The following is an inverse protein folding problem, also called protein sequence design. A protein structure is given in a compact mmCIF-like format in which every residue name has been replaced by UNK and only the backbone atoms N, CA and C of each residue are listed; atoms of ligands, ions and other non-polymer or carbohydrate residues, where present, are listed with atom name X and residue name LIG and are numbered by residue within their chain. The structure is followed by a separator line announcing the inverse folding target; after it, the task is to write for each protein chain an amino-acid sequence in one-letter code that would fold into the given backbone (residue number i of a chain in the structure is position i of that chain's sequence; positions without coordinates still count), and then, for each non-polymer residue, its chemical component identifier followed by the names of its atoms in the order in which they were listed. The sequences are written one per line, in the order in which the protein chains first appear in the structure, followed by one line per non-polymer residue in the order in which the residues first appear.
data_IF_653223418885
#
_entry.id   IF_653223418885
#
_cell.length_a   1.000
_cell.length_b   1.000
_cell.length_c   1.000
_cell.angle_alpha   90.00
_cell.angle_beta   90.00
_cell.angle_gamma   90.00
#
_symmetry.space_group_name_H-M   'P 1'
#
loop_
_entity.id
_entity.type
_entity.pdbx_description
1 polymer ?
#
# COMPACT_ATOMS: atom_id res chain seq x y z
N UNK A 1 22.17 52.49 64.01
CA UNK A 1 22.74 52.77 63.33
C UNK A 1 22.75 51.16 62.26
N UNK A 2 21.65 50.52 61.73
CA UNK A 2 21.05 49.34 61.48
C UNK A 2 21.51 48.53 60.40
N UNK A 3 22.34 47.39 60.56
CA UNK A 3 22.38 46.91 59.33
C UNK A 3 21.50 46.81 58.32
N UNK A 4 20.11 46.78 58.90
CA UNK A 4 18.80 46.76 57.25
C UNK A 4 19.04 47.63 56.51
N UNK A 5 19.79 49.14 56.94
CA UNK A 5 20.43 50.33 55.92
C UNK A 5 21.13 49.95 54.91
N UNK A 6 22.44 49.05 55.27
CA UNK A 6 23.56 48.23 54.16
C UNK A 6 22.59 47.28 53.66
N UNK A 7 21.98 46.81 54.07
CA UNK A 7 21.47 45.23 53.24
C UNK A 7 20.16 46.22 52.03
N UNK A 8 19.50 47.17 52.15
CA UNK A 8 18.98 48.26 51.15
C UNK A 8 20.14 48.78 50.55
N UNK A 9 21.50 49.15 50.79
CA UNK A 9 21.87 49.99 49.53
C UNK A 9 23.03 48.90 49.21
N UNK A 10 23.07 47.56 49.35
CA UNK A 10 24.11 46.33 48.32
C UNK A 10 22.57 45.87 47.08
N UNK A 11 21.26 45.67 47.38
CA UNK A 11 20.54 45.75 46.60
C UNK A 11 20.59 46.84 45.22
N UNK A 12 20.71 48.09 46.13
CA UNK A 12 20.55 49.45 44.46
C UNK A 12 21.71 49.59 43.76
N UNK A 13 22.83 48.88 44.00
CA UNK A 13 24.24 48.73 43.69
C UNK A 13 24.92 47.09 43.05
N UNK A 14 23.69 46.64 42.63
CA UNK A 14 23.33 45.28 41.61
C UNK A 14 23.41 45.60 40.50
N UNK A 15 24.59 46.52 39.65
CA UNK A 15 24.43 46.56 38.45
C UNK A 15 24.11 44.90 37.91
N UNK A 16 23.24 44.90 37.33
CA UNK A 16 22.75 43.61 36.39
C UNK A 16 21.93 43.95 35.28
N UNK A 17 21.85 45.12 34.79
CA UNK A 17 21.26 45.06 33.30
C UNK A 17 22.96 44.46 32.82
N UNK A 18 22.96 43.13 32.92
CA UNK A 18 23.32 42.05 32.15
C UNK A 18 22.48 43.06 30.74
N UNK A 19 23.27 43.70 30.15
CA UNK A 19 22.65 43.26 28.39
C UNK A 19 22.88 42.59 27.78
N UNK A 20 21.29 41.99 27.53
CA UNK A 20 21.46 40.59 26.88
C UNK A 20 22.20 40.86 25.36
N UNK A 21 23.50 40.38 25.21
CA UNK A 21 23.80 40.88 24.14
C UNK A 21 23.03 40.75 23.03
N UNK A 22 22.90 41.27 21.68
CA UNK A 22 22.07 41.18 20.47
C UNK A 22 22.18 39.10 20.00
N UNK A 23 23.59 39.08 20.19
CA UNK A 23 23.65 37.72 20.11
C UNK A 23 23.47 36.35 20.50
N UNK A 24 22.92 36.82 21.84
CA UNK A 24 22.36 35.76 23.03
C UNK A 24 21.05 35.73 22.75
N UNK A 25 20.58 36.82 22.44
CA UNK A 25 18.90 37.28 22.21
C UNK A 25 18.58 36.22 20.99
N UNK A 26 19.73 36.47 20.24
CA UNK A 26 19.20 35.76 19.23
C UNK A 26 19.48 34.01 19.06
N UNK A 27 20.22 33.56 19.83
CA UNK A 27 20.63 32.02 20.27
C UNK A 27 19.21 31.70 20.62
N UNK A 28 18.74 32.08 21.57
CA UNK A 28 17.36 31.95 22.45
C UNK A 28 16.42 31.64 21.50
N UNK A 29 16.14 32.99 20.88
CA UNK A 29 14.67 32.87 19.09
C UNK A 29 14.86 31.49 18.88
N UNK A 30 16.56 31.35 18.43
CA UNK A 30 16.75 30.30 17.55
C UNK A 30 16.11 28.70 18.58
N UNK A 31 16.73 28.63 19.46
CA UNK A 31 16.57 27.98 20.68
C UNK A 31 15.08 27.13 20.83
N UNK A 32 14.26 28.43 20.49
CA UNK A 32 12.73 28.32 20.94
C UNK A 32 12.15 28.03 19.81
N UNK A 33 12.63 28.52 18.61
CA UNK A 33 11.89 28.27 17.07
C UNK A 33 12.48 26.40 16.58
N UNK A 34 13.87 26.06 17.32
CA UNK A 34 13.96 24.52 16.81
C UNK A 34 12.83 23.44 17.64
N UNK A 35 12.65 24.16 18.69
CA UNK A 35 12.16 23.36 19.96
C UNK A 35 10.42 23.32 19.69
N UNK A 36 10.08 24.69 18.95
CA UNK A 36 8.71 24.29 18.67
C UNK A 36 8.67 23.67 17.33
N UNK A 37 8.90 23.53 16.50
CA UNK A 37 9.25 22.89 15.09
C UNK A 37 9.50 21.38 15.73
N UNK A 38 10.06 20.86 16.66
CA UNK A 38 10.61 19.69 17.09
C UNK A 38 8.93 19.15 17.57
N UNK A 39 8.30 20.21 18.61
CA UNK A 39 7.32 19.86 19.24
C UNK A 39 6.12 19.49 18.13
N UNK A 40 5.88 19.99 17.09
CA UNK A 40 5.39 20.38 15.93
C UNK A 40 5.14 18.97 15.12
N UNK A 41 6.72 18.81 14.98
CA UNK A 41 6.84 17.43 14.01
C UNK A 41 6.60 16.05 15.06
N UNK A 42 6.70 15.98 16.22
CA UNK A 42 6.33 14.57 17.11
C UNK A 42 4.98 14.88 17.13
N UNK A 43 4.34 15.70 17.40
CA UNK A 43 2.71 16.40 17.39
C UNK A 43 2.31 15.34 16.70
N UNK A 44 2.56 15.64 15.06
CA UNK A 44 1.78 15.47 13.89
C UNK A 44 2.62 14.02 14.14
N UNK A 45 3.58 13.15 14.46
CA UNK A 45 3.79 11.82 14.70
C UNK A 45 3.39 11.15 15.80
N UNK A 46 2.93 11.73 16.51
CA UNK A 46 1.66 11.12 17.22
C UNK A 46 0.25 11.35 17.36
N UNK A 47 -0.16 12.25 16.22
CA UNK A 47 -0.95 11.97 15.92
C UNK A 47 -1.18 10.90 14.48
N UNK A 48 -0.20 10.94 13.45
CA UNK A 48 -0.15 9.78 12.51
C UNK A 48 -0.46 8.61 13.47
N UNK A 49 0.57 8.14 14.13
CA UNK A 49 0.67 6.93 15.27
C UNK A 49 -0.91 6.37 15.82
N UNK A 50 -1.15 7.63 16.21
CA UNK A 50 -3.10 7.61 17.07
C UNK A 50 -3.82 7.36 15.80
N UNK A 51 -3.40 7.97 14.85
CA UNK A 51 -4.82 7.70 13.85
C UNK A 51 -4.40 6.05 13.13
N UNK A 52 -3.19 5.80 12.86
CA UNK A 52 -2.94 4.48 12.31
C UNK A 52 -3.26 3.55 13.60
N UNK A 53 -2.97 3.50 15.08
CA UNK A 53 -3.71 2.88 15.57
C UNK A 53 -5.35 2.49 15.43
N UNK A 54 -5.72 4.14 15.64
CA UNK A 54 -7.36 3.68 15.61
C UNK A 54 -8.13 3.39 14.46
N UNK A 55 -7.18 3.60 13.18
CA UNK A 55 -7.30 3.16 12.20
C UNK A 55 -6.99 1.22 12.23
N UNK A 56 -6.39 0.62 12.85
CA UNK A 56 -5.60 -0.74 12.56
C UNK A 56 -6.98 -1.56 13.87
N UNK A 57 -7.70 -0.70 14.60
CA UNK A 57 -8.74 -1.35 15.18
C UNK A 57 -9.87 -1.49 14.47
N UNK A 58 -9.68 -0.34 14.07
CA UNK A 58 -11.29 -0.21 13.19
C UNK A 58 -11.36 -1.13 12.06
N UNK A 59 -9.98 -1.59 11.70
CA UNK A 59 -9.55 -2.76 10.46
C UNK A 59 -9.60 -3.98 11.38
N UNK A 60 -9.17 -4.13 12.16
CA UNK A 60 -9.59 -5.59 12.76
C UNK A 60 -11.02 -5.87 13.17
N UNK A 61 -11.74 -4.84 13.62
CA UNK A 61 -13.41 -4.97 14.08
C UNK A 61 -13.98 -4.90 12.70
N UNK A 62 -13.43 -4.26 11.74
CA UNK A 62 -14.44 -4.41 10.49
C UNK A 62 -14.20 -5.97 9.83
N UNK A 63 -12.44 -6.27 10.13
CA UNK A 63 -12.61 -7.88 9.70
C UNK A 63 -12.83 -8.49 10.15
N UNK A 64 -13.89 -8.06 11.73
CA UNK A 64 -14.04 -9.43 12.33
C UNK A 64 -15.23 -9.99 11.97
N UNK A 65 -16.16 -8.18 11.76
CA UNK A 65 -17.24 -8.15 11.13
C UNK A 65 -17.26 -8.86 9.94
N UNK A 66 -16.62 -8.88 8.92
CA UNK A 66 -16.65 -9.00 7.56
C UNK A 66 -16.40 -10.69 7.32
N UNK A 67 -15.75 -11.11 8.98
CA UNK A 67 -15.58 -12.57 8.73
C UNK A 67 -16.46 -12.95 8.95
N UNK A 68 -17.73 -12.34 9.90
CA UNK A 68 -18.80 -12.69 10.45
C UNK A 68 -19.69 -12.97 9.21
N UNK A 69 -19.83 -12.09 8.46
CA UNK A 69 -20.63 -11.86 7.72
C UNK A 69 -20.82 -12.79 6.22
N UNK A 70 -19.25 -12.91 6.02
CA UNK A 70 -18.91 -13.75 4.90
C UNK A 70 -19.20 -15.09 5.28
N UNK A 71 -18.69 -15.26 6.47
CA UNK A 71 -19.16 -16.98 6.74
C UNK A 71 -20.92 -17.41 6.45
N UNK A 72 -21.34 -15.96 6.85
CA UNK A 72 -22.82 -16.16 6.50
C UNK A 72 -23.72 -16.54 5.21
N UNK A 73 -22.48 -15.90 4.37
CA UNK A 73 -23.33 -15.71 2.33
C UNK A 73 -22.11 -16.74 1.81
N UNK A 74 -21.41 -17.38 2.24
CA UNK A 74 -20.73 -18.25 1.27
C UNK A 74 -21.64 -19.78 1.32
N UNK A 75 -22.24 -20.01 0.12
CA UNK A 75 -22.58 -20.91 -0.31
C UNK A 75 -21.33 -22.03 -1.02
N UNK A 76 -21.27 -23.20 -1.50
CA UNK A 76 -20.03 -24.19 -0.82
C UNK A 76 -19.00 -24.24 -1.97
N UNK A 77 -18.89 -22.78 -2.92
CA UNK A 77 -17.70 -23.17 -4.31
C UNK A 77 -16.98 -22.57 -3.48
N UNK A 78 -16.43 -21.65 -2.32
CA UNK A 78 -15.30 -20.75 -1.78
C UNK A 78 -13.95 -21.55 -1.52
N UNK A 79 -14.34 -22.44 -1.24
CA UNK A 79 -13.01 -23.14 -0.67
C UNK A 79 -11.24 -22.90 -1.14
N UNK A 80 -11.33 -22.13 -2.67
CA UNK A 80 -9.84 -21.40 -2.67
C UNK A 80 -10.41 -19.99 -3.72
N UNK A 81 -10.76 -18.85 -2.38
CA UNK A 81 -11.00 -17.84 -3.14
C UNK A 81 -9.89 -17.33 -3.54
N UNK A 82 -9.81 -16.45 -4.62
CA UNK A 82 -8.84 -16.05 -5.37
C UNK A 82 -7.92 -15.53 -4.97
N UNK A 83 -6.89 -14.92 -5.62
CA UNK A 83 -5.42 -14.51 -4.70
C UNK A 83 -5.98 -13.00 -4.72
N UNK A 84 -4.98 -12.30 -3.62
CA UNK A 84 -6.07 -10.86 -2.99
C UNK A 84 -5.19 -9.95 -3.53
N UNK A 85 -3.88 -10.49 -4.17
CA UNK A 85 -2.93 -9.45 -4.79
C UNK A 85 -2.22 -10.30 -5.67
N UNK A 86 -1.86 -9.71 -6.82
CA UNK A 86 -1.07 -10.34 -7.84
C UNK A 86 -0.20 -9.61 -8.83
N UNK A 87 0.24 -9.66 -9.50
CA UNK A 87 1.29 -8.84 -10.64
C UNK A 87 0.67 -9.55 -11.99
N UNK A 88 0.30 -8.51 -13.32
CA UNK A 88 0.60 -9.15 -14.79
C UNK A 88 1.93 -8.61 -15.10
N UNK A 89 2.51 -9.16 -15.88
CA UNK A 89 3.85 -8.62 -16.39
C UNK A 89 3.94 -9.05 -17.76
N UNK A 90 4.31 -8.65 -18.95
CA UNK A 90 4.37 -8.57 -20.11
C UNK A 90 5.85 -8.97 -20.57
N UNK A 91 5.62 -10.05 -20.42
CA UNK A 91 7.34 -10.95 -20.56
C UNK A 91 6.85 -12.50 -20.34
N UNK A 92 7.27 -13.18 -21.29
CA UNK A 92 8.16 -14.46 -21.02
C UNK A 92 9.59 -14.64 -20.89
N UNK A 93 10.23 -13.85 -20.56
CA UNK A 93 11.52 -14.17 -20.22
C UNK A 93 12.06 -14.36 -18.62
N UNK A 94 11.22 -15.66 -18.26
CA UNK A 94 11.58 -15.80 -16.61
C UNK A 94 12.36 -15.65 -16.26
N UNK A 95 13.93 -16.19 -16.65
CA UNK A 95 14.95 -15.68 -16.08
C UNK A 95 15.08 -13.94 -15.63
N UNK A 96 14.80 -13.28 -16.37
CA UNK A 96 14.66 -11.85 -16.26
C UNK A 96 13.81 -11.31 -15.56
N UNK A 97 12.43 -12.20 -15.06
CA UNK A 97 11.34 -11.24 -14.41
C UNK A 97 12.26 -12.42 -13.08
N UNK A 98 12.41 -13.28 -12.31
CA UNK A 98 13.58 -13.51 -11.40
C UNK A 98 14.47 -12.80 -10.94
N UNK A 99 15.38 -12.19 -11.89
CA UNK A 99 16.69 -11.62 -11.48
C UNK A 99 16.05 -9.85 -11.56
N UNK A 100 14.65 -9.67 -11.98
CA UNK A 100 13.94 -8.31 -11.21
C UNK A 100 13.15 -8.74 -10.48
N UNK A 101 12.77 -9.44 -9.55
CA UNK A 101 12.01 -10.12 -8.54
C UNK A 101 13.31 -9.82 -7.44
N UNK A 102 14.36 -10.31 -7.72
CA UNK A 102 15.50 -10.53 -7.03
C UNK A 102 14.89 -11.82 -5.75
N UNK A 103 14.31 -12.86 -6.67
CA UNK A 103 14.11 -14.02 -5.75
C UNK A 103 14.92 -14.82 -5.98
N UNK A 104 15.13 -15.60 -4.55
CA UNK A 104 15.82 -16.43 -3.72
C UNK A 104 15.34 -17.81 -3.67
N UNK A 105 16.53 -18.72 -3.38
CA UNK A 105 15.68 -20.16 -3.08
C UNK A 105 14.35 -20.96 -3.95
N UNK A 106 14.40 -20.48 -5.42
CA UNK A 106 14.18 -20.90 -6.66
C UNK A 106 13.83 -22.21 -6.83
N UNK A 107 12.09 -22.24 -6.62
CA UNK A 107 11.96 -24.10 -7.20
C UNK A 107 10.70 -23.92 -7.96
N UNK A 108 11.44 -24.96 -8.98
CA UNK A 108 9.88 -25.02 -9.80
C UNK A 108 8.75 -26.10 -8.46
N UNK A 109 7.49 -25.61 -9.05
CA UNK A 109 6.05 -25.97 -8.25
C UNK A 109 5.20 -25.99 -9.36
N UNK A 110 4.29 -26.81 -8.87
CA UNK A 110 2.74 -27.00 -9.62
C UNK A 110 2.32 -25.94 -8.94
N UNK A 111 1.12 -25.48 -9.94
CA UNK A 111 0.02 -24.19 -9.39
C UNK A 111 -0.84 -24.50 -8.18
N UNK A 112 -1.16 -25.20 -7.47
CA UNK A 112 -1.61 -25.75 -6.64
C UNK A 112 -0.38 -25.35 -5.31
N UNK A 113 0.58 -25.96 -5.45
CA UNK A 113 1.66 -25.89 -4.24
C UNK A 113 2.02 -24.39 -4.25
N UNK A 114 1.95 -23.31 -5.53
CA UNK A 114 2.51 -21.99 -5.80
C UNK A 114 1.56 -20.90 -5.17
N UNK A 115 0.18 -21.28 -5.39
CA UNK A 115 -0.94 -20.68 -4.71
C UNK A 115 -1.15 -21.02 -3.29
N UNK A 116 -0.51 -22.34 -2.47
CA UNK A 116 -0.54 -23.06 -1.15
C UNK A 116 0.44 -22.55 -0.29
N UNK A 117 1.80 -21.87 -1.14
CA UNK A 117 3.02 -21.38 -0.42
C UNK A 117 3.18 -20.03 -0.75
N UNK A 118 2.35 -19.45 -1.78
CA UNK A 118 2.42 -17.55 -2.17
C UNK A 118 1.66 -16.91 -0.65
N UNK A 119 1.17 -17.62 -0.04
CA UNK A 119 0.93 -17.23 1.07
C UNK A 119 1.56 -17.01 2.35
N UNK A 120 2.75 -17.66 2.23
CA UNK A 120 4.16 -17.47 3.37
C UNK A 120 5.19 -17.12 2.90
N UNK A 121 4.83 -15.57 2.69
CA UNK A 121 6.26 -14.55 2.27
C UNK A 121 6.64 -14.97 0.92
N UNK A 122 6.73 -16.28 0.53
CA UNK A 122 6.71 -16.18 -0.67
C UNK A 122 6.38 -16.09 -2.24
N UNK A 123 6.82 -15.94 -3.39
CA UNK A 123 6.49 -14.89 -4.16
C UNK A 123 5.90 -16.56 -5.28
N UNK A 124 4.65 -16.90 -6.05
CA UNK A 124 4.81 -18.21 -7.36
C UNK A 124 4.25 -17.17 -8.10
N UNK A 125 5.74 -17.36 -9.44
CA UNK A 125 5.23 -17.09 -10.90
C UNK A 125 5.04 -17.68 -11.62
N UNK A 126 4.14 -17.73 -12.08
CA UNK A 126 3.43 -18.52 -13.70
C UNK A 126 4.65 -18.90 -14.85
N UNK A 127 4.67 -19.92 -15.32
CA UNK A 127 4.66 -20.14 -16.63
C UNK A 127 4.04 -18.71 -17.57
N UNK A 128 4.60 -18.67 -18.88
CA UNK A 128 4.31 -17.37 -19.52
C UNK A 128 2.50 -17.87 -19.91
N UNK A 129 1.56 -17.19 -20.51
CA UNK A 129 0.76 -17.64 -21.29
C UNK A 129 0.33 -16.19 -21.82
N UNK A 130 0.16 -16.26 -23.09
CA UNK A 130 -0.64 -15.56 -23.80
C UNK A 130 0.87 -14.06 -24.13
N UNK A 131 1.39 -14.77 -23.54
CA UNK A 131 3.05 -13.29 -23.90
C UNK A 131 2.92 -12.56 -22.18
N UNK A 132 2.17 -13.30 -21.49
CA UNK A 132 2.02 -12.95 -19.84
C UNK A 132 2.67 -13.16 -18.60
N UNK A 133 3.05 -12.52 -17.93
CA UNK A 133 3.62 -13.67 -16.78
C UNK A 133 3.09 -13.36 -15.64
N UNK A 134 2.31 -13.82 -14.58
CA UNK A 134 1.79 -13.80 -13.32
C UNK A 134 2.52 -13.80 -12.53
N UNK A 135 2.49 -12.79 -11.71
CA UNK A 135 2.98 -13.25 -10.12
C UNK A 135 2.40 -13.32 -8.60
N UNK A 136 2.38 -13.82 -7.97
CA UNK A 136 1.32 -14.64 -6.63
C UNK A 136 1.88 -14.43 -5.56
N UNK A 137 1.80 -13.45 -4.66
CA UNK A 137 1.64 -14.26 -2.76
C UNK A 137 1.97 -12.39 -2.27
N UNK A 138 2.53 -13.00 -0.80
CA UNK A 138 2.01 -11.87 0.29
C UNK A 138 2.88 -11.07 0.43
N UNK A 139 4.34 -11.74 -0.32
CA UNK A 139 5.78 -10.72 -0.19
C UNK A 139 5.59 -9.24 -1.15
N UNK A 140 4.69 -9.24 -2.14
CA UNK A 140 4.44 -8.41 -3.26
C UNK A 140 4.14 -7.23 -2.34
N UNK A 141 4.50 -5.75 -2.64
CA UNK A 141 3.62 -4.87 -1.37
C UNK A 141 2.47 -4.22 -1.46
N UNK A 142 2.30 -4.24 -0.08
CA UNK A 142 0.86 -3.40 -0.08
C UNK A 142 0.92 -2.13 -0.14
N UNK A 143 -0.13 -1.51 -1.27
CA UNK A 143 0.40 0.14 -1.47
C UNK A 143 -0.36 0.56 -0.24
N UNK A 144 -1.47 0.44 0.48
CA UNK A 144 -1.97 0.11 1.66
C UNK A 144 -1.34 0.58 3.09
N UNK A 145 0.11 -0.11 3.00
CA UNK A 145 0.56 -0.38 4.21
C UNK A 145 1.88 0.79 3.56
N UNK A 146 2.56 0.47 2.53
CA UNK A 146 3.24 1.76 2.12
C UNK A 146 3.57 1.89 0.51
N UNK A 147 2.98 3.71 0.00
CA UNK A 147 2.26 3.90 -1.22
C UNK A 147 3.66 3.95 -2.06
N UNK A 148 4.60 4.52 -1.09
CA UNK A 148 6.18 4.96 -1.78
C UNK A 148 7.12 3.85 -2.36
N UNK A 149 6.67 2.76 -1.19
CA UNK A 149 7.50 1.26 -1.77
C UNK A 149 6.66 0.73 -2.93
N UNK A 150 5.39 0.48 -3.12
CA UNK A 150 4.47 -0.16 -3.94
C UNK A 150 5.20 0.83 -5.28
N UNK A 151 5.09 2.19 -5.36
CA UNK A 151 5.65 2.88 -6.79
C UNK A 151 6.66 2.78 -6.86
N UNK A 152 7.82 3.15 -6.43
CA UNK A 152 9.40 2.68 -6.25
C UNK A 152 9.49 1.56 -7.35
N UNK A 153 8.49 0.43 -6.65
CA UNK A 153 8.79 -1.52 -6.43
C UNK A 153 8.56 -1.65 -8.51
N UNK A 154 6.90 -0.89 -8.41
CA UNK A 154 6.23 -0.78 -10.18
C UNK A 154 7.30 0.06 -11.27
N UNK A 155 7.80 0.79 -10.26
CA UNK A 155 8.63 1.65 -11.33
C UNK A 155 9.77 1.33 -11.90
N UNK A 156 10.53 0.27 -10.54
CA UNK A 156 11.61 -0.32 -10.77
C UNK A 156 11.63 -1.69 -11.80
N UNK A 157 10.31 -1.84 -11.21
CA UNK A 157 10.22 -3.49 -12.38
C UNK A 157 9.79 -3.28 -13.65
N UNK A 158 8.81 -2.14 -14.00
CA UNK A 158 8.25 -2.04 -15.36
C UNK A 158 10.03 -0.87 -16.44
N UNK A 159 10.23 -0.31 -15.57
CA UNK A 159 11.68 -0.06 -16.66
C UNK A 159 12.83 -1.01 -16.93
N UNK A 160 12.55 -2.55 -16.24
CA UNK A 160 13.55 -3.80 -16.38
C UNK A 160 12.76 -4.60 -17.04
N UNK A 161 11.41 -4.83 -17.19
CA UNK A 161 10.14 -5.69 -17.68
C UNK A 161 9.27 -5.03 -18.72
N UNK A 162 9.58 -3.67 -19.04
CA UNK A 162 8.68 -2.72 -19.88
C UNK A 162 6.99 -2.73 -19.12
N UNK A 163 6.24 -3.57 -19.42
CA UNK A 163 4.69 -3.19 -18.78
C UNK A 163 4.62 -4.40 -17.58
N UNK A 164 4.37 -3.81 -16.45
CA UNK A 164 3.88 -4.19 -15.24
C UNK A 164 2.60 -3.57 -15.20
N UNK A 165 1.62 -4.79 -14.66
CA UNK A 165 0.08 -4.12 -14.18
C UNK A 165 0.52 -4.50 -12.98
N UNK A 166 -0.36 -4.29 -11.35
CA UNK A 166 -0.47 -4.72 -10.37
C UNK A 166 -2.09 -4.35 -10.09
N UNK A 167 -2.46 -5.75 -9.05
CA UNK A 167 -4.00 -5.26 -8.75
C UNK A 167 -3.78 -6.18 -7.23
N UNK A 168 -4.79 -5.76 -6.48
CA UNK A 168 -5.08 -6.14 -5.36
C UNK A 168 -6.39 -5.50 -4.91
N UNK A 169 -7.07 -6.67 -4.18
CA UNK A 169 -8.81 -6.84 -3.38
C UNK A 169 -8.73 -7.48 -1.84
N UNK A 170 -9.51 -7.15 -1.01
CA UNK A 170 -9.91 -7.77 0.09
C UNK A 170 -11.45 -7.14 0.53
N UNK A 171 -11.87 -8.53 -0.15
CA UNK A 171 -13.29 -8.86 -0.22
C UNK A 171 -14.35 -8.33 0.98
N UNK A 172 -13.69 -9.19 2.56
CA UNK A 172 -13.91 -8.41 3.70
C UNK A 172 -13.53 -6.75 3.82
N UNK A 173 -12.72 -6.39 3.49
CA UNK A 173 -12.89 -4.94 3.87
C UNK A 173 -13.22 -4.04 2.78
N UNK A 174 -13.94 -4.60 1.03
CA UNK A 174 -13.80 -3.74 -0.01
C UNK A 174 -12.66 -3.12 0.02
N UNK A 175 -11.49 -3.71 -0.19
CA UNK A 175 -10.26 -2.84 -0.47
C UNK A 175 -9.61 -3.36 -1.54
N UNK A 176 -9.49 -2.43 -2.60
CA UNK A 176 -9.26 -2.96 -3.52
C UNK A 176 -8.10 -1.56 -4.62
N UNK A 177 -6.92 -2.27 -5.34
CA UNK A 177 -6.20 -1.32 -5.99
C UNK A 177 -5.96 -2.06 -7.38
N UNK A 178 -5.48 -1.12 -8.51
CA UNK A 178 -5.06 -1.55 -9.78
C UNK A 178 -4.14 -0.25 -9.93
N UNK A 179 -2.69 -0.90 -10.47
CA UNK A 179 -1.75 0.12 -11.19
C UNK A 179 -1.18 -0.64 -12.32
N UNK A 180 -1.17 0.29 -13.38
CA UNK A 180 -0.35 0.11 -14.55
C UNK A 180 1.11 0.72 -14.62
N UNK A 181 2.16 0.23 -14.72
CA UNK A 181 3.19 1.10 -15.25
C UNK A 181 3.99 0.61 -16.50
N UNK A 182 4.64 1.64 -17.08
CA UNK A 182 5.52 0.83 -18.48
C UNK A 182 6.58 1.97 -18.44
N UNK A 183 7.75 1.01 -18.88
CA UNK A 183 9.39 1.82 -19.21
C UNK A 183 9.32 2.36 -18.13
N UNK A 184 9.13 2.21 -16.66
CA UNK A 184 9.36 3.05 -15.45
C UNK A 184 8.46 4.57 -15.58
N UNK A 185 7.38 4.69 -15.81
CA UNK A 185 6.43 5.28 -15.83
C UNK A 185 5.23 5.20 -15.10
N UNK A 186 4.55 5.50 -13.88
CA UNK A 186 2.77 5.00 -13.91
C UNK A 186 2.01 5.52 -14.81
N UNK A 187 1.13 5.02 -15.67
CA UNK A 187 0.32 4.99 -16.58
C UNK A 187 -0.90 5.50 -16.03
N UNK A 188 -1.62 4.57 -15.42
CA UNK A 188 -2.68 4.70 -14.02
C UNK A 188 -2.20 3.95 -12.86
N UNK A 189 -3.03 4.46 -11.70
CA UNK A 189 -2.88 4.00 -10.63
C UNK A 189 -4.51 4.42 -9.70
N UNK A 190 -4.60 3.49 -9.01
CA UNK A 190 -6.12 3.63 -8.01
C UNK A 190 -5.79 2.76 -6.92
N UNK A 191 -5.65 3.38 -5.98
CA UNK A 191 -6.19 2.42 -4.42
C UNK A 191 -7.03 3.02 -3.76
N UNK A 192 -8.20 2.34 -3.10
CA UNK A 192 -9.63 2.67 -2.33
C UNK A 192 -8.85 1.51 -0.80
N UNK A 193 -9.14 2.23 0.44
CA UNK A 193 -9.06 1.46 1.44
C UNK A 193 -9.58 2.20 2.38
N UNK A 194 -11.27 2.42 2.26
CA UNK A 194 -12.11 3.37 2.88
C UNK A 194 -12.20 4.47 2.89
N UNK A 195 -10.55 5.24 2.18
CA UNK A 195 -10.50 6.36 1.30
C UNK A 195 -9.59 6.35 0.12
N UNK A 196 -9.83 6.90 -0.96
CA UNK A 196 -8.40 7.16 -1.51
C UNK A 196 -6.98 7.40 -1.40
N UNK A 197 -6.32 6.18 -1.41
CA UNK A 197 -4.75 6.07 -1.10
C UNK A 197 -3.68 6.71 -1.91
N UNK A 198 -4.24 6.71 -3.21
CA UNK A 198 -3.46 6.59 -4.46
C UNK A 198 -4.68 6.58 -6.07
N UNK A 199 -3.92 7.38 -6.34
CA UNK A 199 -4.89 8.05 -7.93
C UNK A 199 -3.95 8.99 -8.92
N UNK A 200 -3.67 8.24 -9.38
CA UNK A 200 -2.41 8.86 -10.95
C UNK A 200 -3.27 8.24 -11.99
N UNK A 201 -2.77 9.50 -13.03
CA UNK A 201 -2.85 9.17 -14.50
C UNK A 201 -4.77 9.75 -15.00
N UNK A 202 -5.03 9.95 -16.06
CA UNK A 202 -6.32 9.42 -16.40
C UNK A 202 -7.00 8.20 -16.34
N UNK A 203 -8.27 8.16 -16.03
CA UNK A 203 -9.21 6.96 -15.96
C UNK A 203 -9.39 6.15 -17.57
N UNK A 204 -9.16 4.99 -17.32
CA UNK A 204 -9.13 4.38 -18.56
C UNK A 204 -10.61 3.86 -19.53
N UNK A 205 -10.72 4.06 -20.55
CA UNK A 205 -11.96 3.28 -21.31
C UNK A 205 -12.47 2.16 -20.82
N UNK A 206 -11.43 1.34 -20.07
CA UNK A 206 -11.88 -0.18 -19.08
C UNK A 206 -12.83 0.56 -18.04
N UNK A 207 -11.81 1.32 -17.24
CA UNK A 207 -12.45 1.43 -16.16
C UNK A 207 -13.91 2.09 -16.08
N UNK A 208 -14.15 3.14 -17.36
CA UNK A 208 -15.55 3.81 -17.48
C UNK A 208 -16.58 2.21 -17.93
N UNK A 209 -16.16 1.02 -18.88
CA UNK A 209 -16.79 0.39 -19.45
C UNK A 209 -17.14 -0.18 -17.85
N UNK A 210 -16.80 -1.02 -17.35
CA UNK A 210 -17.18 -1.60 -16.04
C UNK A 210 -17.67 -0.99 -15.07
N UNK A 211 -17.96 0.44 -15.67
CA UNK A 211 -17.79 1.66 -14.23
C UNK A 211 -17.78 1.27 -12.98
N UNK A 212 -16.78 1.37 -13.07
CA UNK A 212 -15.35 0.69 -11.78
C UNK A 212 -15.68 2.59 -11.37
N UNK A 213 -16.02 2.98 -9.63
CA UNK A 213 -15.72 4.08 -9.42
C UNK A 213 -14.65 4.50 -8.80
N UNK A 214 -13.96 5.59 -9.34
CA UNK A 214 -12.38 6.30 -8.72
C UNK A 214 -12.65 7.30 -8.31
N UNK A 215 -12.81 7.15 -6.88
CA UNK A 215 -13.10 8.73 -5.85
C UNK A 215 -12.07 9.14 -6.09
N UNK A 216 -12.53 10.78 -5.80
CA UNK A 216 -11.35 11.75 -6.00
C UNK A 216 -10.71 11.17 -4.46
N UNK A 217 -9.56 11.87 -4.33
CA UNK A 217 -8.74 12.30 -2.98
C UNK A 217 -9.87 12.73 -2.38
N UNK A 218 -10.04 12.51 -0.93
CA UNK A 218 -10.58 13.20 0.27
C UNK A 218 -12.22 13.07 -0.12
N UNK A 219 -12.65 12.72 -1.25
CA UNK A 219 -13.92 12.97 -1.52
C UNK A 219 -14.43 11.30 -0.68
N UNK A 220 -15.81 11.63 0.19
CA UNK A 220 -16.22 10.66 1.18
C UNK A 220 -16.84 9.90 0.71
N UNK A 221 -16.48 8.45 0.89
CA UNK A 221 -17.46 7.16 0.88
C UNK A 221 -19.13 7.80 0.24
N UNK A 222 -20.01 7.30 -0.73
CA UNK A 222 -21.59 7.45 0.23
C UNK A 222 -21.46 6.37 0.96
N UNK A 223 -22.36 7.06 2.32
CA UNK A 223 -22.92 6.07 3.18
C UNK A 223 -23.71 5.24 2.19
N UNK A 224 -23.30 3.54 2.83
CA UNK A 224 -23.97 3.01 2.26
C UNK A 224 -25.25 2.31 2.98
N UNK A 225 -26.56 2.68 2.24
CA UNK A 225 -27.91 2.79 3.04
C UNK A 225 -28.24 1.05 2.89
N UNK A 226 -28.72 0.36 4.22
CA UNK A 226 -28.54 -0.74 4.43
C UNK A 226 -29.41 -1.67 3.33
N UNK A 227 -29.96 -1.05 2.74
CA UNK A 227 -30.59 -1.64 1.39
C UNK A 227 -30.07 -1.68 0.11
N UNK A 228 -28.89 -1.00 -0.46
CA UNK A 228 -27.69 -0.77 -1.60
C UNK A 228 -26.53 -1.63 -1.46
N UNK A 229 -26.03 -2.03 -2.18
CA UNK A 229 -24.78 -2.95 -2.43
C UNK A 229 -23.56 -1.53 -2.42
N UNK A 230 -23.04 -1.52 -1.34
CA UNK A 230 -21.65 -0.51 -1.15
C UNK A 230 -20.96 -0.84 -2.71
N UNK A 231 -20.67 0.45 -3.05
CA UNK A 231 -20.21 1.05 -4.49
C UNK A 231 -19.24 0.32 -4.54
N UNK A 232 -18.00 0.33 -3.08
CA UNK A 232 -16.97 -0.14 -3.17
C UNK A 232 -16.72 -1.99 -3.31
N UNK A 233 -17.81 -2.38 -2.45
CA UNK A 233 -18.24 -4.00 -2.64
C UNK A 233 -18.33 -4.20 -4.24
N UNK A 234 -19.07 -3.59 -5.31
CA UNK A 234 -19.56 -3.55 -6.42
C UNK A 234 -17.93 -3.19 -7.20
N UNK A 235 -16.87 -2.75 -6.90
CA UNK A 235 -15.82 -2.10 -7.46
C UNK A 235 -14.95 -2.94 -6.96
N UNK A 236 -14.74 -3.62 -5.41
CA UNK A 236 -13.80 -4.93 -5.44
C UNK A 236 -13.94 -6.44 -6.07
N UNK A 237 -15.53 -6.33 -6.59
CA UNK A 237 -15.39 -7.64 -7.41
C UNK A 237 -15.44 -7.43 -9.26
N UNK A 238 -15.58 -6.36 -9.04
CA UNK A 238 -14.74 -6.07 -10.83
C UNK A 238 -13.33 -6.03 -11.07
N UNK A 239 -12.55 -6.11 -9.85
CA UNK A 239 -11.08 -5.69 -9.73
C UNK A 239 -10.35 -6.96 -10.91
N UNK A 240 -11.08 -8.39 -10.85
CA UNK A 240 -10.99 -9.41 -11.81
C UNK A 240 -10.95 -9.09 -12.92
N UNK A 241 -12.28 -8.78 -13.38
CA UNK A 241 -12.53 -8.24 -15.18
C UNK A 241 -12.01 -7.32 -15.58
N UNK A 242 -11.22 -6.23 -14.71
CA UNK A 242 -10.45 -5.03 -15.01
C UNK A 242 -9.00 -5.72 -15.49
N UNK A 243 -8.81 -6.47 -15.09
CA UNK A 243 -7.48 -7.27 -15.02
C UNK A 243 -7.65 -8.21 -16.03
N UNK A 244 -9.01 -8.79 -16.44
CA UNK A 244 -8.88 -9.59 -17.65
C UNK A 244 -9.16 -8.74 -19.00
N UNK A 245 -9.34 -7.49 -18.93
CA UNK A 245 -9.63 -6.69 -20.04
C UNK A 245 -8.18 -5.85 -20.27
N UNK A 246 -6.86 -5.35 -19.11
CA UNK A 246 -6.35 -5.38 -19.11
C UNK A 246 -4.44 -6.28 -19.43
N UNK A 247 -5.24 -7.19 -19.39
CA UNK A 247 -4.00 -9.04 -19.41
C UNK A 247 -4.56 -10.01 -19.02
N UNK A 248 -4.86 -10.15 -17.54
CA UNK A 248 -5.18 -11.62 -17.25
C UNK A 248 -5.59 -11.53 -16.04
N UNK A 249 -7.21 -12.40 -16.45
CA UNK A 249 -7.49 -13.00 -15.62
C UNK A 249 -7.56 -13.56 -14.74
N UNK A 250 -6.72 -13.78 -12.68
CA UNK A 250 -6.52 -15.15 -12.58
C UNK A 250 -7.38 -16.33 -11.83
N UNK A 251 -8.77 -15.79 -12.07
CA UNK A 251 -9.65 -16.71 -11.41
C UNK A 251 -10.25 -17.79 -12.47
N UNK A 252 -9.59 -17.18 -13.83
CA UNK A 252 -9.80 -17.79 -15.01
C UNK A 252 -9.10 -19.19 -15.38
N UNK A 253 -7.71 -18.39 -15.08
CA UNK A 253 -6.34 -19.24 -14.95
C UNK A 253 -6.35 -20.92 -14.11
N UNK A 254 -7.79 -21.07 -13.81
CA UNK A 254 -8.27 -22.28 -12.68
C UNK A 254 -7.98 -23.86 -13.83
N UNK A 255 -7.72 -23.34 -15.25
CA UNK A 255 -7.77 -24.99 -15.98
C UNK A 255 -6.14 -25.61 -15.73
N UNK A 256 -5.74 -26.84 -15.42
CA UNK A 256 -4.61 -27.32 -16.13
C UNK A 256 -4.95 -27.67 -17.06
N UNK A 257 -5.32 -27.61 -18.25
CA UNK A 257 -4.98 -27.78 -19.75
C UNK A 257 -4.39 -26.95 -20.67
N UNK A 258 -4.40 -25.38 -19.97
CA UNK A 258 -3.50 -24.56 -20.46
C UNK A 258 -2.21 -24.21 -20.15
N UNK A 259 -1.38 -25.10 -19.03
CA UNK A 259 -0.47 -25.25 -18.92
C UNK A 259 0.59 -26.39 -18.80
N UNK A 260 1.39 -26.75 -19.83
CA UNK A 260 1.87 -27.48 -19.93
C UNK A 260 3.20 -27.25 -19.12
N UNK A 261 3.53 -26.66 -18.71
CA UNK A 261 4.81 -26.30 -17.96
C UNK A 261 4.65 -26.11 -16.76
N UNK A 262 6.26 -25.77 -15.52
CA UNK A 262 5.59 -26.03 -14.46
C UNK A 262 6.31 -24.13 -14.10
N UNK A 263 5.56 -23.62 -13.05
CA UNK A 263 5.73 -22.58 -12.22
C UNK A 263 6.51 -22.69 -11.75
N UNK A 264 7.50 -21.48 -10.81
CA UNK A 264 8.21 -21.06 -9.84
C UNK A 264 8.02 -20.29 -8.98
N UNK A 265 8.55 -21.20 -7.54
CA UNK A 265 8.10 -20.64 -6.25
C UNK A 265 9.56 -19.94 -5.80
N UNK A 266 9.63 -18.83 -5.13
CA UNK A 266 11.01 -18.32 -4.63
C UNK A 266 10.49 -17.20 -3.74
N UNK A 267 11.67 -16.81 -2.88
CA UNK A 267 11.51 -15.77 -1.60
C UNK A 267 12.18 -14.66 -2.16
N UNK A 268 11.55 -13.34 -2.25
CA UNK A 268 11.98 -11.88 -2.28
C UNK A 268 13.40 -11.66 -1.80
N UNK A 269 14.64 -11.18 -2.15
CA UNK A 269 15.72 -10.50 -1.50
C UNK A 269 14.64 -9.07 -1.04
N UNK A 270 14.22 -9.01 0.09
CA UNK A 270 13.45 -7.79 0.98
C UNK A 270 13.27 -6.90 -0.18
N UNK A 271 11.77 -6.62 -0.26
CA UNK A 271 11.12 -5.93 -1.30
C UNK A 271 11.40 -4.08 -0.54
N UNK A 272 12.13 -3.74 0.48
CA UNK A 272 11.82 -2.65 0.89
C UNK A 272 12.69 -1.93 0.31
N UNK A 273 13.85 -2.29 -0.22
CA UNK A 273 14.96 -1.70 -1.24
C UNK A 273 14.79 -1.65 -2.62
N UNK A 274 13.76 -1.09 -3.55
CA UNK A 274 13.35 -1.29 -4.88
C UNK A 274 13.29 0.22 -4.88
#
# INVERSE_FOLDING_TARGET
MNAFGRLLQQLNTGDGNAAVQPLDLVAVILLLLLVSIGGVALFFMWLARRHTEALRLEISRSRLAAAGSAERRAAPAAIFGGPARWLAIRSSNTPLIQSALRLRHVQPCTWEEGFATARERRLFVTPPVEGWTLVFGGALPEAREDIDACYRFLLALSHKLGQVQYFTMDRALNHHGWAWAEGGKIVRAYVWAGETLWNEGPETATEQGLSVRCLAYAEAAPLSDLTFTDPAAATTEKVAQLAAAWSLNPTELREPRIFNAPGIAGEPASLKYF
#
